data_IF_013295904619
#
_entry.id   IF_013295904619
#
_cell.length_a   1.000
_cell.length_b   1.000
_cell.length_c   1.000
_cell.angle_alpha   90.00
_cell.angle_beta   90.00
_cell.angle_gamma   90.00
#
_symmetry.space_group_name_H-M   'P 1'
#
loop_
_entity.id
_entity.type
_entity.pdbx_description
1 polymer ?
#
# COMPACT_ATOMS: atom_id res chain seq x y z
N UNK A 1 -5.30 22.11 6.15
CA UNK A 1 -4.81 21.42 5.71
C UNK A 1 -5.37 20.61 4.85
N UNK A 2 -5.37 19.92 3.83
CA UNK A 2 -6.03 19.70 2.82
C UNK A 2 -6.21 18.01 3.08
N UNK A 3 -7.41 17.77 2.77
CA UNK A 3 -7.54 15.99 3.12
C UNK A 3 -7.43 15.14 2.02
N UNK A 4 -6.99 16.01 0.93
CA UNK A 4 -6.28 15.07 -0.45
C UNK A 4 -5.10 14.60 -0.77
N UNK A 5 -4.10 15.15 0.17
CA UNK A 5 -3.16 14.42 0.28
C UNK A 5 -2.56 13.33 -0.14
N UNK A 6 -3.13 12.57 0.52
CA UNK A 6 -2.65 10.51 -0.04
C UNK A 6 -4.19 9.85 -0.65
N UNK A 7 -4.91 10.57 -1.38
CA UNK A 7 -6.05 9.94 -2.04
C UNK A 7 -5.52 9.12 -3.32
N UNK A 8 -4.49 9.69 -3.94
CA UNK A 8 -3.45 8.81 -5.22
C UNK A 8 -3.50 7.84 -4.60
N UNK A 9 -2.30 7.64 -3.37
CA UNK A 9 -1.49 6.84 -3.10
C UNK A 9 -2.37 5.73 -2.70
N UNK A 10 -3.44 6.08 -1.94
CA UNK A 10 -4.35 5.30 -1.18
C UNK A 10 -5.20 4.58 -2.38
N UNK A 11 -5.38 5.46 -3.66
CA UNK A 11 -5.86 4.38 -4.71
C UNK A 11 -5.25 3.26 -5.31
N UNK A 12 -3.53 3.83 -5.15
CA UNK A 12 -2.44 2.66 -5.97
C UNK A 12 -2.42 1.57 -5.10
N UNK A 13 -1.93 1.87 -3.77
CA UNK A 13 -2.50 0.66 -2.45
C UNK A 13 -3.67 -0.04 -2.80
N UNK A 14 -4.66 0.33 -2.44
CA UNK A 14 -5.81 -0.78 -2.81
C UNK A 14 -5.82 -1.27 -4.42
N UNK A 15 -5.56 -0.77 -5.12
CA UNK A 15 -5.50 -1.72 -6.97
C UNK A 15 -4.70 -2.70 -6.43
N UNK A 16 -3.33 -2.36 -6.02
CA UNK A 16 -2.09 -3.23 -5.61
C UNK A 16 -2.68 -4.26 -5.33
N UNK A 17 -3.03 -4.70 -4.07
CA UNK A 17 -3.05 -5.33 -3.16
C UNK A 17 -4.37 -6.15 -3.89
N UNK A 18 -5.43 -5.43 -4.29
CA UNK A 18 -6.63 -6.15 -4.63
C UNK A 18 -6.09 -7.32 -5.99
N UNK A 19 -4.95 -7.31 -6.58
CA UNK A 19 -4.37 -7.19 -7.41
C UNK A 19 -3.59 -8.33 -6.95
N UNK A 20 -2.88 -7.90 -6.11
CA UNK A 20 -1.57 -9.40 -5.33
C UNK A 20 -2.71 -10.64 -4.61
N UNK A 21 -3.56 -10.29 -4.61
CA UNK A 21 -4.34 -11.04 -3.64
C UNK A 21 -5.13 -12.36 -4.38
N UNK A 22 -5.08 -12.09 -5.85
CA UNK A 22 -5.20 -12.82 -6.78
C UNK A 22 -4.30 -13.84 -7.73
N UNK A 23 -3.12 -13.55 -7.12
CA UNK A 23 -1.51 -14.19 -7.84
C UNK A 23 -1.97 -15.34 -7.32
N UNK A 24 -0.90 -16.20 -7.59
CA UNK A 24 -1.13 -17.50 -6.66
C UNK A 24 0.24 -17.02 -5.73
N UNK A 25 0.64 -18.25 -5.15
CA UNK A 25 1.15 -18.68 -4.20
C UNK A 25 2.72 -17.58 -4.63
N UNK A 26 3.52 -18.73 -4.98
CA UNK A 26 4.59 -17.93 -5.45
C UNK A 26 4.55 -16.22 -5.59
N UNK A 27 4.01 -15.97 -6.88
CA UNK A 27 3.95 -14.51 -7.30
C UNK A 27 3.89 -13.46 -6.21
N UNK A 28 2.65 -14.18 -5.09
CA UNK A 28 2.33 -13.57 -3.59
C UNK A 28 3.42 -13.28 -2.78
N UNK A 29 4.30 -14.30 -2.79
CA UNK A 29 5.01 -14.20 -1.83
C UNK A 29 6.55 -13.06 -2.27
N UNK A 30 6.44 -13.14 -3.49
CA UNK A 30 7.56 -12.62 -4.44
C UNK A 30 6.98 -10.60 -4.21
N UNK A 31 5.68 -10.72 -4.98
CA UNK A 31 5.06 -9.11 -4.46
C UNK A 31 5.65 -8.82 -2.98
N UNK A 32 4.66 -9.58 -1.76
CA UNK A 32 5.15 -9.17 -0.47
C UNK A 32 6.68 -9.05 -0.19
N UNK A 33 7.59 -9.53 -0.57
CA UNK A 33 9.15 -9.01 -0.63
C UNK A 33 9.46 -7.55 -0.82
N UNK A 34 8.69 -7.24 -1.89
CA UNK A 34 8.94 -6.28 -2.95
C UNK A 34 8.36 -4.82 -2.05
N UNK A 35 6.56 -5.14 -1.42
CA UNK A 35 5.85 -4.12 -1.32
C UNK A 35 6.40 -3.15 -0.27
N UNK A 36 7.18 -3.28 0.42
CA UNK A 36 7.50 -2.26 1.32
C UNK A 36 8.26 -1.88 0.90
N UNK A 37 9.34 -1.51 -0.06
CA UNK A 37 9.77 -0.71 -0.74
C UNK A 37 8.86 -0.15 -1.78
N UNK A 38 8.16 -0.23 -2.61
CA UNK A 38 6.77 0.31 -3.26
C UNK A 38 6.40 1.01 -2.40
N UNK A 39 5.47 1.13 -1.19
CA UNK A 39 5.47 2.23 -0.19
C UNK A 39 6.37 3.13 0.07
N UNK A 40 7.52 2.65 0.19
CA UNK A 40 8.52 4.07 0.29
C UNK A 40 8.89 4.65 -0.42
N UNK A 41 8.75 4.20 -1.97
CA UNK A 41 8.49 5.10 -3.11
C UNK A 41 7.59 6.35 -3.32
N UNK A 42 6.29 5.36 -3.38
CA UNK A 42 4.86 6.44 -2.75
C UNK A 42 5.07 7.70 -1.88
N UNK A 43 5.66 6.97 -0.30
CA UNK A 43 6.15 8.02 0.68
C UNK A 43 7.18 9.34 0.24
N UNK A 44 8.05 8.73 -0.50
CA UNK A 44 9.06 9.83 -1.21
C UNK A 44 8.29 10.94 -2.08
N UNK A 45 7.43 10.97 -2.01
CA UNK A 45 6.85 12.27 -2.95
C UNK A 45 6.50 13.57 -1.96
N UNK A 46 6.18 12.89 -0.55
CA UNK A 46 5.54 13.58 0.33
C UNK A 46 6.54 14.34 0.95
N UNK A 47 6.39 15.50 1.92
CA UNK A 47 7.20 16.70 2.15
C UNK A 47 7.71 15.72 3.86
N UNK A 48 7.16 14.80 4.19
CA UNK A 48 7.53 14.03 5.55
C UNK A 48 7.41 12.73 5.28
N UNK A 49 8.04 11.83 4.00
CA UNK A 49 8.72 10.42 3.86
C UNK A 49 8.37 9.57 4.74
N UNK A 50 9.06 9.49 5.88
CA UNK A 50 8.77 8.45 7.22
C UNK A 50 7.47 8.91 7.83
N UNK A 51 6.60 9.76 8.09
CA UNK A 51 5.72 9.72 8.27
C UNK A 51 4.25 9.20 7.47
N UNK A 52 4.46 9.84 6.02
CA UNK A 52 4.04 9.01 5.33
C UNK A 52 3.94 7.30 4.95
N UNK A 53 5.16 7.34 5.00
CA UNK A 53 4.92 5.46 4.89
C UNK A 53 4.84 4.69 5.99
N UNK A 54 4.68 5.57 7.48
CA UNK A 54 3.97 4.92 8.21
C UNK A 54 2.07 4.83 8.22
N UNK A 55 1.82 5.92 7.63
CA UNK A 55 0.63 6.23 7.40
C UNK A 55 0.13 5.29 6.30
N UNK A 56 0.78 5.35 4.76
CA UNK A 56 0.48 4.39 3.96
C UNK A 56 0.43 2.55 4.32
N UNK A 57 1.62 2.52 4.86
CA UNK A 57 1.87 1.17 5.96
C UNK A 57 0.33 0.60 6.57
N UNK A 58 0.32 1.52 7.16
CA UNK A 58 -0.57 1.20 7.81
C UNK A 58 -2.09 1.25 7.10
N UNK A 59 -2.63 2.00 5.87
CA UNK A 59 -3.95 1.83 5.25
C UNK A 59 -3.31 0.31 4.35
N UNK A 60 -2.45 0.55 3.92
CA UNK A 60 -2.14 -1.08 3.44
C UNK A 60 -2.67 -2.23 4.47
N UNK A 61 -2.34 -2.16 5.46
CA UNK A 61 -2.72 -3.43 6.54
C UNK A 61 -3.86 -3.44 6.40
N UNK A 62 -4.93 -2.05 6.39
CA UNK A 62 -6.45 -2.07 6.92
C UNK A 62 -7.09 -2.89 6.00
N UNK A 63 -6.80 -2.55 4.17
CA UNK A 63 -6.99 -2.78 2.82
C UNK A 63 -6.80 -4.37 3.19
N UNK A 64 -5.38 -5.38 3.58
CA UNK A 64 -5.36 -6.39 3.18
C UNK A 64 -6.31 -7.33 4.45
N UNK A 65 -6.95 -6.82 5.61
CA UNK A 65 -7.52 -7.18 6.29
C UNK A 65 -9.45 -7.26 6.08
N UNK A 66 -9.27 -6.11 5.69
CA UNK A 66 -10.50 -5.68 4.53
C UNK A 66 -10.87 -7.03 3.61
N UNK A 67 -9.72 -7.49 2.84
CA UNK A 67 -9.67 -8.18 1.72
C UNK A 67 -9.79 -9.54 2.54
N UNK A 68 -9.36 -10.12 3.53
CA UNK A 68 -9.88 -11.51 4.08
C UNK A 68 -10.77 -11.70 4.47
N UNK A 69 -11.62 -10.56 5.30
CA UNK A 69 -12.67 -10.77 5.56
C UNK A 69 -13.90 -10.72 4.49
N UNK A 70 -13.74 -11.13 3.59
CA UNK A 70 -14.61 -11.19 2.34
C UNK A 70 -14.51 -12.90 2.05
#
# INVERSE_FOLDING_TARGET
MSADSYSADHAAIKQDLEQAVQLDFAAYVGFAAHYSARLRELAAKHPHPEGAFLHLRGYADEVLEQLSDR
#
